data_IF_135236105848
#
_entry.id   IF_135236105848
#
_cell.length_a   1.000
_cell.length_b   1.000
_cell.length_c   1.000
_cell.angle_alpha   90.00
_cell.angle_beta   90.00
_cell.angle_gamma   90.00
#
_symmetry.space_group_name_H-M   'P 1'
#
loop_
_entity.id
_entity.type
_entity.pdbx_description
1 polymer ?
#
# COMPACT_ATOMS: atom_id res chain seq x y z
N UNK A 1 -9.16 14.01 10.90
CA UNK A 1 -9.66 14.27 9.08
C UNK A 1 -9.53 15.29 8.39
N UNK A 2 -8.53 15.76 7.70
CA UNK A 2 -8.52 16.94 6.92
C UNK A 2 -10.08 17.14 6.05
N UNK A 3 -10.38 18.32 6.58
CA UNK A 3 -11.92 19.09 5.47
C UNK A 3 -11.51 18.77 4.16
N UNK A 4 -10.62 19.11 2.92
CA UNK A 4 -10.57 18.96 2.08
C UNK A 4 -10.82 18.12 0.99
N UNK A 5 -10.94 17.12 1.29
CA UNK A 5 -11.63 15.82 0.65
C UNK A 5 -13.05 15.53 0.62
N UNK A 6 -14.01 15.89 1.19
CA UNK A 6 -15.42 15.88 1.34
C UNK A 6 -16.28 16.88 0.75
N UNK A 7 -15.64 18.55 0.87
CA UNK A 7 -16.51 19.44 0.43
C UNK A 7 -16.30 20.43 -0.02
N UNK A 8 -16.76 21.16 -0.89
CA UNK A 8 -16.01 22.36 -1.50
C UNK A 8 -16.57 23.14 -0.66
N UNK A 9 -15.70 24.62 0.06
CA UNK A 9 -15.51 25.24 0.98
C UNK A 9 -16.30 26.15 0.55
N UNK A 10 -17.52 26.43 1.39
CA UNK A 10 -18.47 27.97 1.65
C UNK A 10 -19.92 27.21 1.83
N UNK A 11 -19.92 25.96 2.01
CA UNK A 11 -21.05 25.36 1.93
C UNK A 11 -21.82 25.56 2.67
N UNK A 12 -22.85 26.00 3.05
CA UNK A 12 -23.93 26.25 4.19
C UNK A 12 -24.43 25.78 5.20
N UNK A 13 -24.14 24.75 5.02
CA UNK A 13 -24.52 23.75 5.72
C UNK A 13 -22.90 22.74 6.74
N UNK A 14 -21.63 23.33 6.28
CA UNK A 14 -20.36 22.87 6.50
C UNK A 14 -20.28 23.05 7.92
N UNK A 15 -21.00 23.76 8.86
CA UNK A 15 -20.40 23.45 10.43
C UNK A 15 -21.35 22.70 10.85
N UNK A 16 -22.33 22.25 10.37
CA UNK A 16 -23.27 20.90 10.93
C UNK A 16 -22.70 19.43 10.61
N UNK A 17 -22.02 19.47 9.25
CA UNK A 17 -20.92 18.53 9.04
C UNK A 17 -19.68 18.13 9.79
N UNK A 18 -19.70 19.47 10.15
CA UNK A 18 -18.03 19.03 10.56
C UNK A 18 -18.11 18.83 12.28
N UNK A 19 -19.50 18.89 12.79
CA UNK A 19 -20.21 18.79 14.04
C UNK A 19 -20.65 17.23 14.07
N UNK A 20 -20.98 16.96 13.21
CA UNK A 20 -21.90 15.67 13.01
C UNK A 20 -20.77 14.56 12.24
N UNK A 21 -20.52 14.07 11.20
CA UNK A 21 -20.02 13.48 10.37
C UNK A 21 -19.12 12.80 10.90
N UNK A 22 -17.84 13.65 11.63
CA UNK A 22 -16.81 12.68 11.71
C UNK A 22 -17.11 11.85 13.38
N UNK A 23 -18.10 12.08 14.10
CA UNK A 23 -18.77 11.04 14.85
C UNK A 23 -19.57 10.05 14.50
N UNK A 24 -20.78 9.70 13.48
CA UNK A 24 -20.73 8.96 12.44
C UNK A 24 -20.09 7.75 11.53
N UNK A 25 -18.54 8.60 11.10
CA UNK A 25 -18.05 8.13 10.08
C UNK A 25 -17.02 7.00 11.10
N UNK A 26 -16.79 8.05 12.43
CA UNK A 26 -15.95 7.25 13.64
C UNK A 26 -16.93 5.99 14.42
N UNK A 27 -18.40 6.05 14.41
CA UNK A 27 -19.09 4.84 14.73
C UNK A 27 -19.11 3.52 13.74
N UNK A 28 -19.30 4.43 12.37
CA UNK A 28 -19.62 3.32 11.43
C UNK A 28 -18.27 2.38 10.48
N UNK A 29 -17.14 3.50 10.72
CA UNK A 29 -15.91 3.10 9.62
C UNK A 29 -15.02 1.57 10.35
N UNK A 30 -14.82 1.68 11.60
CA UNK A 30 -14.56 0.52 12.36
C UNK A 30 -14.78 -0.72 12.00
N UNK A 31 -16.37 -0.93 12.35
CA UNK A 31 -17.05 -2.21 11.99
C UNK A 31 -16.76 -2.30 10.63
N UNK A 32 -16.96 -2.05 9.76
CA UNK A 32 -16.62 -1.94 8.26
C UNK A 32 -15.02 -2.69 8.00
N UNK A 33 -14.27 -1.74 8.59
CA UNK A 33 -13.10 -1.91 8.23
C UNK A 33 -12.42 -3.12 8.81
N UNK A 34 -13.11 -3.47 10.07
CA UNK A 34 -13.07 -4.76 11.16
C UNK A 34 -13.55 -5.92 10.51
N UNK A 35 -14.46 -6.09 9.09
CA UNK A 35 -14.99 -6.87 8.20
C UNK A 35 -14.31 -7.14 7.31
N UNK A 36 -13.72 -6.55 6.91
CA UNK A 36 -12.70 -6.51 5.98
C UNK A 36 -11.27 -7.34 5.98
N UNK A 37 -10.48 -8.16 5.39
CA UNK A 37 -9.73 -9.10 5.84
C UNK A 37 -8.21 -8.05 5.47
N UNK A 38 -8.57 -7.33 6.56
CA UNK A 38 -7.42 -5.60 6.99
C UNK A 38 -6.35 -6.79 7.75
N UNK A 39 -4.73 -6.06 7.49
CA UNK A 39 -4.03 -6.27 8.61
C UNK A 39 -3.35 -5.33 9.01
N UNK A 40 -3.40 -5.03 10.07
CA UNK A 40 -3.09 -3.59 10.57
C UNK A 40 -1.66 -3.07 10.57
N UNK A 41 -1.30 -2.23 9.95
CA UNK A 41 0.05 -2.01 10.22
C UNK A 41 0.24 -0.87 11.71
N UNK A 42 1.53 -1.74 12.13
CA UNK A 42 1.99 -0.82 13.32
C UNK A 42 3.18 -0.10 13.18
N UNK A 43 3.69 1.32 13.53
CA UNK A 43 5.10 1.75 13.48
C UNK A 43 5.74 1.79 14.37
N UNK A 44 5.43 0.93 15.75
CA UNK A 44 6.11 0.61 16.58
C UNK A 44 6.79 -1.00 16.90
N UNK A 45 7.07 -1.43 18.01
CA UNK A 45 7.31 -2.94 18.06
C UNK A 45 6.34 -3.62 17.88
N UNK A 46 5.34 -3.65 17.64
CA UNK A 46 4.07 -3.97 17.32
C UNK A 46 4.26 -4.35 15.61
N UNK A 47 5.42 -3.78 14.89
CA UNK A 47 5.27 -3.95 13.14
C UNK A 47 5.73 -5.80 13.20
N UNK A 48 5.90 -6.21 14.12
CA UNK A 48 6.63 -7.93 13.91
C UNK A 48 5.29 -8.60 13.87
N UNK A 49 3.98 -7.98 14.26
CA UNK A 49 2.66 -8.91 14.26
C UNK A 49 1.78 -8.15 12.69
N UNK A 50 2.34 -7.55 12.15
CA UNK A 50 1.79 -7.17 10.78
C UNK A 50 2.84 -7.82 10.29
N UNK A 51 3.84 -7.95 10.44
CA UNK A 51 4.89 -9.10 9.21
C UNK A 51 4.44 -10.59 9.63
N UNK A 52 4.35 -10.92 10.42
CA UNK A 52 3.76 -12.24 10.66
C UNK A 52 2.53 -12.60 10.08
N UNK A 53 1.71 -11.91 10.11
CA UNK A 53 0.04 -12.08 9.41
C UNK A 53 0.19 -11.61 8.33
N UNK A 54 1.33 -10.87 7.16
CA UNK A 54 0.90 -11.34 6.12
C UNK A 54 2.02 -12.35 5.59
N UNK A 55 2.74 -12.86 6.44
CA UNK A 55 3.59 -14.00 5.95
C UNK A 55 2.56 -15.26 5.80
N UNK A 56 1.75 -14.97 7.16
CA UNK A 56 0.71 -16.10 7.49
C UNK A 56 -0.49 -16.30 6.04
N UNK A 57 -0.84 -15.30 5.99
CA UNK A 57 -1.74 -15.05 4.46
C UNK A 57 -0.99 -15.19 3.02
N UNK A 58 0.50 -15.47 3.03
CA UNK A 58 1.18 -15.35 1.65
C UNK A 58 1.28 -16.85 1.55
N UNK A 59 1.58 -17.63 2.93
CA UNK A 59 1.78 -18.83 3.29
C UNK A 59 0.17 -19.93 2.91
N UNK A 60 -0.82 -19.48 2.70
CA UNK A 60 -1.88 -20.00 2.78
C UNK A 60 -2.38 -20.04 1.49
N UNK A 61 -1.39 -19.26 0.60
CA UNK A 61 -1.71 -18.75 -1.02
C UNK A 61 -2.54 -17.82 -0.88
N UNK A 62 -3.08 -16.22 -0.15
CA UNK A 62 -3.60 -15.20 -0.21
C UNK A 62 -2.40 -14.40 -0.74
N UNK A 63 -3.52 -13.66 -1.93
CA UNK A 63 -2.56 -12.12 -2.23
C UNK A 63 -2.49 -10.93 -1.37
N UNK A 64 -1.69 -9.99 -1.39
CA UNK A 64 -1.66 -9.21 -0.16
C UNK A 64 -1.41 -7.70 -1.22
N UNK A 65 -2.65 -6.69 -0.52
CA UNK A 65 -2.44 -5.81 -1.41
C UNK A 65 -1.88 -4.40 -0.39
N UNK A 66 -1.14 -3.71 -0.64
CA UNK A 66 0.01 -3.29 -0.11
C UNK A 66 0.01 -1.76 -0.97
N UNK A 67 -0.57 -0.48 0.00
CA UNK A 67 -0.18 1.06 -0.43
C UNK A 67 0.95 1.09 0.19
N UNK A 68 1.65 1.77 -0.67
CA UNK A 68 2.99 1.69 0.16
C UNK A 68 3.62 3.05 -0.53
N UNK A 69 2.60 4.19 -0.13
CA UNK A 69 2.38 5.64 -0.34
C UNK A 69 2.95 6.50 0.74
N UNK A 70 3.42 7.32 0.94
CA UNK A 70 3.76 8.04 2.27
C UNK A 70 3.13 8.86 2.05
N UNK A 71 2.60 9.77 3.53
CA UNK A 71 1.27 10.68 3.08
C UNK A 71 2.08 11.91 2.55
N UNK A 72 3.62 12.15 2.03
CA UNK A 72 3.83 13.31 1.39
C UNK A 72 3.65 13.72 0.04
N UNK A 73 2.95 12.54 -0.26
CA UNK A 73 2.52 12.43 -1.82
C UNK A 73 3.58 12.53 -2.85
N UNK A 74 3.34 12.51 -4.13
CA UNK A 74 4.16 12.07 -5.09
C UNK A 74 5.50 13.55 -5.49
N UNK A 75 6.56 13.13 -5.13
CA UNK A 75 7.42 13.74 -4.63
C UNK A 75 8.64 13.60 -6.16
N UNK A 76 9.22 13.98 -6.54
CA UNK A 76 9.80 13.56 -7.88
C UNK A 76 11.63 12.37 -7.35
N UNK A 77 11.52 12.15 -6.63
CA UNK A 77 12.40 10.98 -6.10
C UNK A 77 11.81 9.68 -5.74
N UNK A 78 11.74 8.92 -5.56
CA UNK A 78 11.56 7.63 -5.14
C UNK A 78 10.93 7.63 -3.32
N UNK A 79 11.52 8.24 -3.28
CA UNK A 79 11.07 8.56 -1.16
C UNK A 79 9.63 8.86 -1.22
N UNK A 80 8.89 8.65 -1.74
CA UNK A 80 7.06 9.18 -1.67
C UNK A 80 7.11 7.42 -1.13
N UNK A 81 7.37 6.12 -1.67
CA UNK A 81 7.35 4.65 -1.98
C UNK A 81 7.96 4.34 -0.43
N UNK A 82 7.34 3.77 0.81
CA UNK A 82 7.90 3.39 1.96
C UNK A 82 8.70 2.07 1.58
N UNK A 83 9.58 1.41 1.62
CA UNK A 83 9.92 0.50 1.04
C UNK A 83 10.42 -0.79 2.38
N UNK A 84 10.00 -0.38 3.54
CA UNK A 84 9.93 -1.29 4.91
C UNK A 84 9.17 -2.54 4.73
N UNK A 85 8.20 -2.78 4.07
CA UNK A 85 7.34 -3.56 3.66
C UNK A 85 8.14 -4.46 2.52
N UNK A 86 8.77 -4.59 1.89
CA UNK A 86 10.19 -5.09 1.21
C UNK A 86 10.80 -6.08 1.97
N UNK A 87 10.69 -5.77 2.96
CA UNK A 87 11.47 -7.29 4.18
C UNK A 87 10.40 -8.13 4.17
N UNK A 88 9.12 -8.44 3.99
CA UNK A 88 8.13 -9.27 3.74
C UNK A 88 8.69 -10.62 2.58
N UNK A 89 9.56 -10.23 1.25
CA UNK A 89 9.87 -10.57 0.35
C UNK A 89 11.24 -11.47 0.83
N UNK A 90 11.89 -11.12 1.64
CA UNK A 90 13.08 -11.52 2.22
C UNK A 90 12.75 -12.73 3.44
N UNK A 91 11.87 -12.41 4.32
CA UNK A 91 11.23 -13.33 5.20
C UNK A 91 10.31 -14.26 4.02
N UNK A 92 9.88 -14.18 3.40
CA UNK A 92 9.04 -15.04 2.48
C UNK A 92 9.77 -16.54 1.90
N UNK A 93 10.87 -16.01 1.38
CA UNK A 93 12.21 -16.41 0.63
C UNK A 93 12.62 -17.66 1.76
N UNK A 94 13.24 -16.98 2.33
CA UNK A 94 13.80 -17.97 3.83
C UNK A 94 12.88 -18.69 4.35
N UNK A 95 11.44 -18.60 4.21
CA UNK A 95 10.57 -19.32 5.37
C UNK A 95 9.74 -20.45 4.24
N UNK A 96 10.03 -20.57 2.60
CA UNK A 96 9.28 -21.28 1.45
C UNK A 96 9.94 -21.53 0.50
N UNK A 97 11.23 -20.99 0.18
CA UNK A 97 12.32 -21.10 -0.59
C UNK A 97 11.36 -20.40 -1.93
N UNK A 98 10.38 -19.90 -2.14
CA UNK A 98 9.84 -18.93 -3.25
C UNK A 98 10.50 -17.94 -3.30
N UNK A 99 10.50 -17.10 -4.37
CA UNK A 99 10.59 -15.72 -4.78
C UNK A 99 8.86 -14.96 -4.80
N UNK A 100 8.57 -13.80 -4.31
CA UNK A 100 7.50 -13.71 -4.66
C UNK A 100 7.66 -12.67 -5.84
N UNK A 101 6.64 -12.83 -6.58
CA UNK A 101 6.18 -11.67 -7.47
C UNK A 101 5.36 -10.18 -7.34
N UNK A 102 5.93 -9.21 -7.62
CA UNK A 102 5.59 -8.14 -7.22
C UNK A 102 4.61 -7.59 -8.29
N UNK A 103 3.28 -6.80 -8.27
CA UNK A 103 2.20 -7.11 -9.59
C UNK A 103 2.12 -5.18 -9.07
N UNK A 104 2.76 -3.89 -9.80
CA UNK A 104 2.12 -2.80 -9.65
C UNK A 104 0.98 -2.21 -10.08
N UNK A 105 0.26 -2.05 -9.24
CA UNK A 105 -1.23 -1.65 -9.92
C UNK A 105 -1.81 -0.09 -10.01
N UNK A 106 -1.64 0.27 -10.82
CA UNK A 106 -1.94 1.83 -11.39
C UNK A 106 -3.88 2.09 -11.17
N UNK A 107 -4.00 2.95 -10.54
CA UNK A 107 -5.51 3.67 -10.42
C UNK A 107 -5.55 4.79 -11.72
N UNK A 108 -5.95 4.66 -12.88
CA UNK A 108 -6.45 5.85 -13.51
C UNK A 108 -7.98 6.27 -13.35
N UNK A 109 -8.26 7.29 -12.39
CA UNK A 109 -8.83 7.72 -12.09
C UNK A 109 -9.92 8.46 -13.18
N UNK A 110 -9.61 8.85 -14.64
CA UNK A 110 -10.20 9.23 -15.33
C UNK A 110 -11.26 7.88 -16.42
N UNK A 111 -10.59 6.98 -16.56
CA UNK A 111 -11.15 5.64 -16.50
C UNK A 111 -11.76 4.99 -15.95
N UNK A 112 -11.77 5.79 -14.73
CA UNK A 112 -12.42 4.40 -13.40
C UNK A 112 -11.95 3.14 -13.66
N UNK A 113 -10.59 2.70 -13.70
CA UNK A 113 -10.04 1.44 -13.81
C UNK A 113 -8.82 1.32 -13.05
N UNK A 114 -8.49 -0.20 -12.91
CA UNK A 114 -7.28 -0.28 -12.50
C UNK A 114 -6.52 -1.45 -13.72
N UNK A 115 -5.07 -0.93 -13.47
CA UNK A 115 -4.03 -1.31 -14.61
C UNK A 115 -3.01 -2.10 -13.75
N UNK A 116 -3.32 -3.02 -14.18
CA UNK A 116 -1.98 -4.20 -13.47
C UNK A 116 -0.92 -4.24 -14.88
N UNK A 117 0.32 -3.64 -14.05
CA UNK A 117 1.23 -3.07 -15.05
C UNK A 117 2.25 -4.74 -15.21
N UNK A 118 3.30 -4.43 -15.71
CA UNK A 118 4.47 -5.38 -15.61
C UNK A 118 4.93 -6.07 -14.57
N UNK A 119 4.96 -7.18 -14.06
CA UNK A 119 5.41 -7.68 -12.79
C UNK A 119 6.80 -7.60 -12.58
N UNK A 120 7.54 -7.44 -11.40
CA UNK A 120 8.83 -7.62 -11.30
C UNK A 120 9.30 -8.90 -9.84
N UNK A 121 9.95 -9.43 -9.89
CA UNK A 121 10.05 -10.66 -9.16
C UNK A 121 11.41 -10.62 -8.48
N UNK A 122 11.25 -10.81 -6.52
CA UNK A 122 12.48 -10.31 -5.61
C UNK A 122 13.01 -11.78 -6.36
N UNK A 123 14.41 -11.31 -6.23
CA UNK A 123 15.29 -12.72 -5.91
C UNK A 123 15.67 -12.69 -4.83
N UNK A 124 15.45 -13.70 -4.54
CA UNK A 124 16.06 -14.23 -3.22
C UNK A 124 17.15 -15.00 -3.17
N UNK A 125 17.80 -15.12 -3.99
CA UNK A 125 19.49 -15.52 -3.66
C UNK A 125 20.25 -14.08 -3.92
N UNK A 126 19.62 -12.90 -3.36
CA UNK A 126 20.40 -11.46 -3.89
C UNK A 126 19.78 -11.11 -2.55
N UNK A 127 20.56 -10.47 -1.66
CA UNK A 127 19.89 -9.71 -0.71
C UNK A 127 19.43 -8.77 -1.12
N UNK A 128 18.19 -7.96 -0.09
CA UNK A 128 16.94 -7.29 -0.18
C UNK A 128 18.14 -5.55 -0.82
N UNK A 129 18.78 -4.95 -0.02
CA UNK A 129 19.90 -3.86 -0.28
C UNK A 129 20.47 -3.99 -1.95
N UNK A 130 20.94 -5.07 -2.48
CA UNK A 130 21.45 -5.19 -3.56
C UNK A 130 20.60 -4.65 -4.71
N UNK A 131 18.92 -4.90 -4.64
CA UNK A 131 17.76 -5.11 -5.51
C UNK A 131 17.19 -3.96 -5.21
N UNK A 132 16.81 -3.38 -4.12
CA UNK A 132 16.00 -2.27 -3.56
C UNK A 132 15.57 -1.13 -4.61
N UNK A 133 16.49 -0.90 -4.99
CA UNK A 133 16.33 0.40 -5.73
C UNK A 133 15.82 -0.01 -7.48
N UNK A 134 16.39 -1.26 -7.38
CA UNK A 134 15.27 -1.89 -9.65
C UNK A 134 14.17 -2.03 -8.93
N UNK A 135 13.61 -2.64 -7.47
CA UNK A 135 12.60 -2.68 -7.13
C UNK A 135 11.37 -1.41 -7.05
N UNK A 136 11.67 -0.89 -6.14
CA UNK A 136 11.36 0.41 -5.97
C UNK A 136 11.50 1.13 -6.93
N UNK A 137 12.83 1.31 -8.41
CA UNK A 137 12.15 2.08 -9.32
C UNK A 137 11.41 1.31 -10.12
N UNK A 138 10.66 0.28 -10.04
CA UNK A 138 10.36 -0.55 -11.26
C UNK A 138 8.64 -0.37 -10.83
N UNK A 139 8.42 -0.27 -9.57
CA UNK A 139 7.40 -0.48 -8.67
C UNK A 139 6.47 0.99 -8.58
N UNK A 140 7.90 2.22 -8.27
CA UNK A 140 7.19 3.41 -8.82
C UNK A 140 6.60 3.72 -9.99
N UNK A 141 7.42 3.50 -11.08
CA UNK A 141 7.31 3.67 -12.60
C UNK A 141 5.72 3.05 -12.89
N UNK A 142 5.51 1.76 -12.55
CA UNK A 142 3.97 1.40 -12.24
C UNK A 142 3.19 1.52 -12.08
N UNK A 143 3.18 1.83 -10.31
CA UNK A 143 2.54 3.12 -9.86
C UNK A 143 1.70 4.24 -10.53
N UNK A 144 2.26 5.14 -11.05
CA UNK A 144 2.43 6.22 -11.92
C UNK A 144 1.66 5.74 -13.65
N UNK A 145 1.26 4.53 -13.46
CA UNK A 145 1.18 4.35 -14.93
C UNK A 145 2.09 4.54 -16.08
N UNK A 146 3.14 4.98 -15.72
CA UNK A 146 4.50 4.85 -16.92
C UNK A 146 4.85 3.53 -17.66
N UNK A 147 4.81 3.57 -18.85
CA UNK A 147 5.34 2.19 -19.33
C UNK A 147 6.72 2.02 -18.97
N UNK A 148 7.20 0.85 -18.78
CA UNK A 148 7.98 0.27 -18.36
C UNK A 148 8.80 -0.01 -19.23
N UNK A 149 10.06 0.58 -19.88
CA UNK A 149 10.44 -0.20 -20.89
C UNK A 149 11.86 -0.95 -20.92
N UNK A 150 11.49 -2.65 -21.73
CA UNK A 150 12.58 -3.04 -21.57
C UNK A 150 14.00 -3.00 -20.72
#
# INVERSE_FOLDING_TARGET
VRQDYWWKPGCRLEPLYNATLPYIAAAVLPPILQSAPTIPVYHDARVMTTMRQSMKALKEGKHLVIFPEQPSGFGEHHSWINTGWLNICTMFYRATGKNLTLYPVHIDQKKHCFEVQKPVMFDGNRTLEEQQDKLVKHLAAGLRGQHIAE
#
